data_IF_428574058837
#
_entry.id   IF_428574058837
#
_cell.length_a   1.000
_cell.length_b   1.000
_cell.length_c   1.000
_cell.angle_alpha   90.00
_cell.angle_beta   90.00
_cell.angle_gamma   90.00
#
_symmetry.space_group_name_H-M   'P 1'
#
loop_
_entity.id
_entity.type
_entity.pdbx_description
1 polymer ?
#
# COMPACT_ATOMS: atom_id res chain seq x y z
N UNK A 1 -29.51 8.12 -27.81
CA UNK A 1 -29.39 9.71 -27.10
C UNK A 1 -30.08 9.67 -26.33
N UNK A 2 -30.23 10.71 -25.14
CA UNK A 2 -29.41 11.57 -24.69
C UNK A 2 -29.12 11.30 -22.87
N UNK A 3 -27.98 11.46 -22.29
CA UNK A 3 -27.58 11.34 -21.09
C UNK A 3 -28.65 12.23 -20.00
N UNK A 4 -27.99 11.83 -18.62
CA UNK A 4 -28.81 12.22 -17.66
C UNK A 4 -27.96 12.33 -16.41
N UNK A 5 -26.57 13.27 -16.65
CA UNK A 5 -25.65 13.49 -16.01
C UNK A 5 -26.66 14.42 -14.41
N UNK A 6 -26.39 14.35 -13.31
CA UNK A 6 -27.05 14.72 -12.67
C UNK A 6 -25.46 15.48 -11.63
N UNK A 7 -25.55 17.11 -12.43
CA UNK A 7 -24.50 18.25 -11.88
C UNK A 7 -25.16 18.23 -10.18
N UNK A 8 -23.56 18.31 -9.45
CA UNK A 8 -23.53 18.55 -8.04
C UNK A 8 -22.62 20.04 -8.32
N UNK A 9 -23.76 20.94 -7.83
CA UNK A 9 -23.37 22.05 -7.80
C UNK A 9 -22.12 22.22 -6.87
N UNK A 10 -20.90 22.57 -6.60
CA UNK A 10 -19.87 23.02 -5.71
C UNK A 10 -19.90 24.52 -5.57
N UNK A 11 -20.13 25.06 -4.64
CA UNK A 11 -20.03 26.33 -4.15
C UNK A 11 -18.42 26.62 -4.23
N UNK A 12 -17.75 27.62 -4.75
CA UNK A 12 -16.53 27.96 -4.27
C UNK A 12 -16.65 29.26 -3.28
N UNK A 13 -15.19 28.89 -2.63
CA UNK A 13 -14.83 30.36 -1.94
C UNK A 13 -13.49 30.62 -2.72
N UNK A 14 -13.72 31.86 -2.53
CA UNK A 14 -12.52 32.69 -3.34
C UNK A 14 -10.61 32.64 -2.36
N UNK A 15 -10.02 33.17 -3.39
CA UNK A 15 -8.53 33.26 -3.93
C UNK A 15 -8.64 34.62 -3.25
N UNK A 16 -7.88 35.26 -2.58
CA UNK A 16 -6.94 36.50 -2.16
C UNK A 16 -6.97 37.01 -0.44
N UNK A 17 -5.71 36.97 0.23
CA UNK A 17 -4.48 38.05 -0.21
C UNK A 17 -3.23 37.49 0.59
N UNK A 18 -2.46 38.53 0.10
CA UNK A 18 -0.89 38.45 0.87
C UNK A 18 -1.03 39.00 2.32
N UNK A 19 0.10 39.29 2.86
CA UNK A 19 0.31 39.70 3.82
C UNK A 19 1.81 39.30 4.63
N UNK A 20 2.86 40.32 4.20
CA UNK A 20 4.40 40.53 4.60
C UNK A 20 4.32 40.64 6.03
N UNK A 21 5.37 40.45 6.77
CA UNK A 21 6.20 40.99 8.19
C UNK A 21 5.72 40.64 9.32
N UNK A 22 6.55 40.46 10.22
CA UNK A 22 7.79 40.75 10.65
C UNK A 22 8.47 40.00 12.11
N UNK A 23 9.20 39.02 12.17
CA UNK A 23 10.57 39.33 12.85
C UNK A 23 9.73 38.98 14.17
N UNK A 24 10.05 38.00 15.39
CA UNK A 24 11.17 38.49 16.27
C UNK A 24 11.73 36.68 17.32
N UNK A 25 12.78 36.13 17.38
CA UNK A 25 13.35 35.54 18.54
C UNK A 25 12.87 35.45 19.39
N UNK A 26 13.08 33.81 20.02
CA UNK A 26 13.50 33.03 20.95
C UNK A 26 14.57 32.28 20.55
N UNK A 27 15.93 32.74 21.41
CA UNK A 27 17.06 31.83 21.59
C UNK A 27 16.88 31.26 23.15
N UNK A 28 16.79 29.78 23.02
CA UNK A 28 17.81 29.62 24.07
C UNK A 28 18.61 27.93 23.76
N UNK A 29 19.82 27.32 24.05
CA UNK A 29 20.53 26.60 23.51
C UNK A 29 19.98 25.50 24.59
N UNK A 30 20.22 24.24 24.22
CA UNK A 30 20.24 22.67 25.33
C UNK A 30 21.68 21.98 24.60
N UNK A 31 22.81 22.60 25.20
CA UNK A 31 23.86 21.19 25.34
C UNK A 31 23.62 20.21 25.90
N UNK A 32 23.55 19.24 25.17
CA UNK A 32 24.31 17.82 26.25
C UNK A 32 25.10 17.07 24.83
N UNK A 33 26.40 17.38 25.19
CA UNK A 33 27.78 16.60 24.32
C UNK A 33 27.70 15.22 24.48
N UNK A 34 27.37 14.63 22.72
CA UNK A 34 28.50 13.49 23.00
C UNK A 34 29.05 13.97 21.85
N UNK A 35 30.51 13.88 22.21
CA UNK A 35 31.69 14.00 21.87
C UNK A 35 32.12 12.36 21.37
N UNK A 36 31.88 12.61 19.65
CA UNK A 36 32.98 11.25 19.29
C UNK A 36 33.72 12.22 18.26
N UNK A 37 34.98 12.29 18.08
CA UNK A 37 36.39 12.11 16.95
C UNK A 37 35.74 13.09 15.37
N UNK A 38 36.28 14.29 15.67
CA UNK A 38 37.14 14.95 14.20
C UNK A 38 37.78 14.31 13.64
N UNK A 39 37.69 13.65 12.62
CA UNK A 39 38.52 12.74 11.39
C UNK A 39 38.35 13.32 10.11
N UNK A 40 39.03 14.27 9.50
CA UNK A 40 39.32 15.48 8.71
C UNK A 40 38.83 14.34 7.49
N UNK A 41 38.25 14.48 6.61
CA UNK A 41 37.78 14.04 5.24
C UNK A 41 37.95 15.46 4.35
N UNK A 42 38.93 14.66 3.66
CA UNK A 42 39.15 15.71 1.97
C UNK A 42 37.73 16.42 1.77
N UNK A 43 38.28 17.72 1.30
CA UNK A 43 37.19 19.01 0.81
C UNK A 43 36.47 18.87 -0.46
N UNK A 44 36.67 17.42 -1.29
CA UNK A 44 36.13 17.75 -2.20
C UNK A 44 34.59 16.30 -2.63
N UNK A 45 34.24 15.79 -1.64
CA UNK A 45 33.06 14.70 -1.45
C UNK A 45 32.11 15.15 -0.92
N UNK A 46 31.77 16.28 -1.28
CA UNK A 46 30.42 17.11 0.06
C UNK A 46 29.53 16.67 -1.53
N UNK A 47 29.56 16.55 -2.86
CA UNK A 47 28.57 16.95 -3.89
C UNK A 47 28.40 15.67 -4.91
N UNK A 48 27.91 14.55 -4.16
CA UNK A 48 27.43 14.02 -4.51
C UNK A 48 25.85 14.25 -4.35
N UNK A 49 25.36 14.90 -5.72
CA UNK A 49 23.67 15.11 -5.62
C UNK A 49 22.46 14.35 -5.48
N UNK A 50 21.96 14.81 -4.21
CA UNK A 50 20.73 13.73 -3.94
C UNK A 50 20.29 13.09 -5.18
N UNK A 51 20.35 14.38 -6.01
CA UNK A 51 19.23 13.35 -7.46
C UNK A 51 20.17 12.73 -8.73
N UNK A 52 21.75 12.02 -7.93
CA UNK A 52 22.66 11.38 -9.11
C UNK A 52 22.69 10.01 -7.99
N UNK A 53 22.81 9.89 -6.61
CA UNK A 53 22.34 8.65 -5.99
C UNK A 53 20.92 8.53 -6.36
N UNK A 54 19.63 9.26 -6.24
CA UNK A 54 18.79 8.79 -6.31
C UNK A 54 18.58 7.96 -8.26
N UNK A 55 19.33 9.17 -9.57
CA UNK A 55 19.54 8.22 -10.84
C UNK A 55 20.48 6.94 -10.74
N UNK A 56 21.10 6.94 -10.11
CA UNK A 56 22.02 5.54 -9.90
C UNK A 56 21.36 4.56 -9.63
N UNK A 57 19.85 4.77 -9.29
CA UNK A 57 19.27 3.68 -8.89
C UNK A 57 19.32 3.02 -6.82
N UNK A 58 18.54 3.13 -6.43
CA UNK A 58 18.39 2.37 -5.01
C UNK A 58 18.56 1.19 -4.94
N UNK A 59 19.19 0.36 -4.89
CA UNK A 59 19.39 -1.12 -4.74
C UNK A 59 19.82 -1.40 -3.29
N UNK A 60 18.97 -1.88 -2.43
CA UNK A 60 20.00 -2.93 -1.18
C UNK A 60 20.04 -1.58 -0.49
N UNK A 61 19.24 -0.58 -0.07
CA UNK A 61 19.84 0.82 0.36
C UNK A 61 19.94 0.20 2.20
N UNK A 62 20.89 0.62 3.29
CA UNK A 62 20.15 0.55 4.88
C UNK A 62 19.44 1.61 5.32
N UNK A 63 19.04 1.15 6.40
CA UNK A 63 17.88 2.40 7.13
C UNK A 63 18.98 3.84 7.67
N UNK A 64 20.23 3.38 7.68
CA UNK A 64 20.89 4.42 8.17
C UNK A 64 21.30 5.43 6.81
N UNK A 65 21.58 5.13 5.99
CA UNK A 65 21.86 5.27 4.42
C UNK A 65 20.49 6.38 3.90
N UNK A 66 19.70 5.63 4.13
CA UNK A 66 18.01 6.09 3.46
C UNK A 66 17.47 6.75 4.43
N UNK A 67 18.45 7.03 5.67
CA UNK A 67 17.47 8.15 6.81
C UNK A 67 18.73 9.54 6.58
N UNK A 68 20.04 8.79 6.49
CA UNK A 68 20.87 10.34 5.79
C UNK A 68 20.50 10.56 4.45
N UNK A 69 20.56 10.32 3.23
CA UNK A 69 19.71 10.51 2.05
C UNK A 69 18.46 11.20 2.57
N UNK A 70 17.77 10.99 2.97
CA UNK A 70 16.36 11.80 3.48
C UNK A 70 16.92 13.35 4.33
N UNK A 71 17.70 13.14 4.85
CA UNK A 71 18.16 14.42 5.33
C UNK A 71 18.84 15.26 4.45
N UNK A 72 19.75 14.71 3.65
CA UNK A 72 20.35 15.81 2.50
C UNK A 72 19.37 16.45 1.98
N UNK A 73 18.05 15.02 1.15
CA UNK A 73 17.31 16.02 0.60
C UNK A 73 16.45 17.13 1.18
N UNK A 74 15.89 16.78 2.43
CA UNK A 74 14.87 18.10 2.73
C UNK A 74 15.98 19.39 2.95
N UNK A 75 17.43 19.38 3.14
CA UNK A 75 18.35 20.17 3.67
C UNK A 75 18.54 21.17 2.49
N UNK A 76 18.13 19.98 1.29
CA UNK A 76 18.78 20.61 -0.22
C UNK A 76 18.31 21.83 -0.40
N UNK A 77 18.91 22.82 -1.14
CA UNK A 77 18.43 23.96 -2.13
C UNK A 77 18.37 23.58 -3.57
N UNK A 78 17.77 23.56 -4.67
CA UNK A 78 16.37 24.05 -4.50
C UNK A 78 15.72 22.54 -3.78
N UNK A 79 15.00 22.69 -3.21
CA UNK A 79 13.75 21.40 -2.47
C UNK A 79 13.52 20.76 -3.82
N UNK A 80 13.69 19.48 -2.67
CA UNK A 80 12.98 18.24 -3.40
C UNK A 80 11.90 18.09 -4.19
N UNK A 81 11.56 17.36 -5.37
CA UNK A 81 10.17 17.29 -5.73
C UNK A 81 9.46 15.92 -4.54
N UNK A 82 8.17 15.58 -5.10
CA UNK A 82 7.59 14.42 -3.66
C UNK A 82 7.62 13.47 -5.12
N UNK A 83 8.30 13.45 -6.60
CA UNK A 83 9.09 12.52 -7.13
C UNK A 83 10.25 11.83 -6.28
N UNK A 84 11.11 12.69 -6.22
CA UNK A 84 12.46 12.76 -5.53
C UNK A 84 12.06 11.74 -4.10
N UNK A 85 11.07 11.90 -3.16
CA UNK A 85 10.41 11.41 -2.02
C UNK A 85 10.29 9.87 -2.53
N UNK A 86 9.23 9.54 -3.79
CA UNK A 86 8.52 8.23 -3.65
C UNK A 86 9.36 7.67 -4.52
N UNK A 87 10.55 8.32 -5.33
CA UNK A 87 11.91 6.87 -5.56
C UNK A 87 12.46 6.34 -4.56
N UNK A 88 12.94 7.52 -3.38
CA UNK A 88 13.12 6.85 -2.02
C UNK A 88 12.53 5.50 -1.68
N UNK A 89 11.01 6.02 -1.70
CA UNK A 89 10.12 5.31 -0.41
C UNK A 89 10.12 3.83 -1.31
N UNK A 90 9.91 3.93 -2.73
CA UNK A 90 10.02 2.91 -3.61
C UNK A 90 11.06 1.74 -3.15
N UNK A 91 12.01 2.61 -2.98
CA UNK A 91 13.26 1.53 -3.12
C UNK A 91 13.67 0.75 -1.51
N UNK A 92 12.46 1.69 -0.36
CA UNK A 92 12.42 1.35 0.75
C UNK A 92 11.98 0.34 1.02
N UNK A 93 10.43 0.70 0.57
CA UNK A 93 9.23 -0.52 0.16
C UNK A 93 9.37 -1.86 -0.37
N UNK A 94 11.03 -1.74 -1.22
CA UNK A 94 11.85 -3.11 -2.05
C UNK A 94 12.30 -3.76 -1.25
N UNK A 95 13.31 -3.61 -0.15
CA UNK A 95 14.04 -3.55 0.77
C UNK A 95 12.45 -4.17 2.05
N UNK A 96 11.37 -3.96 2.36
CA UNK A 96 10.81 -4.70 3.16
C UNK A 96 10.80 -3.00 4.70
N UNK A 97 11.62 -2.47 4.02
CA UNK A 97 11.68 -1.08 5.03
C UNK A 97 10.33 -0.12 5.60
N UNK A 98 9.07 -1.14 5.73
CA UNK A 98 8.00 -0.28 6.11
C UNK A 98 7.90 0.37 6.16
N UNK A 99 7.87 0.68 8.05
CA UNK A 99 8.61 0.95 9.10
C UNK A 99 8.83 2.65 8.80
N UNK A 100 10.10 2.17 8.24
CA UNK A 100 10.65 3.35 7.85
C UNK A 100 10.03 4.44 7.02
N UNK A 101 9.79 3.86 5.74
CA UNK A 101 8.34 4.61 4.70
C UNK A 101 7.37 5.15 5.37
N UNK A 102 7.06 4.59 6.42
CA UNK A 102 5.85 5.60 7.01
C UNK A 102 6.24 6.39 8.27
N UNK A 103 7.49 6.38 8.71
CA UNK A 103 8.49 7.48 9.88
C UNK A 103 8.57 8.63 8.23
N UNK A 104 9.06 8.34 7.43
CA UNK A 104 10.05 9.45 6.53
C UNK A 104 8.99 10.13 5.81
N UNK A 105 7.54 9.27 5.87
CA UNK A 105 6.51 10.12 5.09
C UNK A 105 5.53 11.00 5.52
N UNK A 106 5.46 10.85 7.21
CA UNK A 106 5.11 11.52 8.18
C UNK A 106 5.81 12.93 7.88
N UNK A 107 7.40 12.41 8.08
CA UNK A 107 8.51 13.82 8.73
C UNK A 107 8.13 14.45 7.00
N UNK A 108 8.05 14.11 6.01
CA UNK A 108 7.73 14.97 4.51
C UNK A 108 6.57 15.82 4.72
N UNK A 109 5.51 15.20 5.40
CA UNK A 109 4.08 16.08 5.34
C UNK A 109 4.57 17.90 6.59
N UNK A 110 5.58 17.05 7.61
CA UNK A 110 5.76 18.16 8.63
C UNK A 110 6.20 19.21 8.02
N UNK A 111 7.04 18.69 7.33
CA UNK A 111 8.04 20.00 6.22
C UNK A 111 7.13 20.76 5.79
N UNK A 112 5.78 20.19 5.25
CA UNK A 112 5.08 21.25 4.65
C UNK A 112 4.86 20.46 2.91
N UNK A 113 5.63 19.39 2.75
CA UNK A 113 5.58 18.81 1.47
C UNK A 113 4.22 18.06 1.39
N UNK A 114 3.13 18.14 0.62
CA UNK A 114 1.74 17.73 0.33
C UNK A 114 2.07 16.19 -0.11
N UNK A 115 1.44 15.14 0.24
CA UNK A 115 1.46 13.97 -0.70
C UNK A 115 0.62 13.86 -1.30
N UNK A 116 0.95 13.37 -2.47
CA UNK A 116 0.13 12.92 -4.09
C UNK A 116 -0.39 11.64 -4.11
N UNK A 117 -1.37 11.25 -4.74
CA UNK A 117 -1.97 9.89 -4.61
C UNK A 117 -0.87 9.07 -4.91
N UNK A 118 0.12 9.12 -5.85
CA UNK A 118 0.81 8.22 -5.49
C UNK A 118 1.86 7.67 -4.57
N UNK A 119 2.50 8.99 -3.33
CA UNK A 119 2.77 8.49 -2.28
C UNK A 119 1.48 8.17 -1.33
N UNK A 120 0.80 8.35 -1.76
CA UNK A 120 -0.25 7.60 -0.77
C UNK A 120 -0.76 6.24 -0.98
N UNK A 121 -0.39 5.74 -2.28
CA UNK A 121 -0.38 4.40 -2.72
C UNK A 121 0.94 3.35 -2.17
N UNK A 122 1.92 3.77 -1.76
CA UNK A 122 3.12 3.79 -1.42
C UNK A 122 2.61 3.12 0.13
N UNK A 123 2.56 4.57 1.02
CA UNK A 123 1.84 4.52 1.90
C UNK A 123 0.92 3.16 2.64
N UNK A 124 -0.43 3.10 1.83
CA UNK A 124 -1.28 2.05 1.66
C UNK A 124 -0.78 0.47 1.79
N UNK A 125 0.31 0.38 0.44
CA UNK A 125 1.03 -1.10 0.55
C UNK A 125 2.04 -1.45 1.80
N UNK A 126 2.59 -0.46 2.44
CA UNK A 126 3.55 -0.22 3.35
C UNK A 126 2.37 -0.93 4.81
N UNK A 127 1.24 0.33 5.04
CA UNK A 127 0.36 -0.41 5.98
C UNK A 127 0.13 -1.95 5.64
N UNK A 128 -0.55 -1.98 5.29
CA UNK A 128 -0.76 -3.59 4.17
C UNK A 128 0.15 -4.52 4.77
N UNK A 129 0.89 -4.55 4.19
CA UNK A 129 2.74 -5.47 4.70
C UNK A 129 3.14 -5.36 5.98
N UNK A 130 3.19 -4.41 6.67
CA UNK A 130 2.87 -4.30 8.05
C UNK A 130 1.78 -5.07 9.01
N UNK A 131 0.86 -5.19 8.16
CA UNK A 131 -0.61 -5.50 8.98
C UNK A 131 -1.50 -4.58 9.38
N UNK A 132 -1.01 -3.42 9.53
CA UNK A 132 -1.87 -2.32 10.13
C UNK A 132 -3.17 -1.57 9.09
N UNK A 133 -3.88 -2.55 8.78
CA UNK A 133 -5.10 -2.28 7.84
C UNK A 133 -5.95 -1.39 8.50
N UNK A 134 -6.13 -0.99 10.10
CA UNK A 134 -6.56 0.39 9.74
C UNK A 134 -6.27 1.58 9.07
N UNK A 135 -4.97 1.72 9.52
CA UNK A 135 -4.28 2.65 8.96
C UNK A 135 -4.45 2.88 7.43
N UNK A 136 -4.00 1.49 6.48
CA UNK A 136 -4.46 1.34 5.08
C UNK A 136 -5.86 1.98 4.90
N UNK A 137 -6.45 1.62 5.52
CA UNK A 137 -7.74 2.12 5.21
C UNK A 137 -8.05 3.87 5.59
N UNK A 138 -7.49 4.75 6.68
CA UNK A 138 -7.03 6.05 7.12
C UNK A 138 -6.68 7.03 5.32
N UNK A 139 -5.86 6.05 5.19
CA UNK A 139 -4.70 6.57 3.86
C UNK A 139 -5.62 6.66 2.79
N UNK A 140 -5.86 5.86 2.30
CA UNK A 140 -7.61 5.27 1.46
C UNK A 140 -8.68 6.53 1.36
N UNK A 141 -9.05 6.87 2.90
CA UNK A 141 -10.03 7.80 3.43
C UNK A 141 -9.41 9.34 3.16
N UNK A 142 -7.70 9.50 3.04
CA UNK A 142 -6.91 10.76 3.23
C UNK A 142 -7.17 10.96 1.75
N UNK A 143 -6.73 9.85 0.58
CA UNK A 143 -7.00 10.04 -1.05
C UNK A 143 -8.49 10.61 -1.60
N UNK A 144 -9.43 9.88 -0.50
CA UNK A 144 -10.72 10.47 -1.13
C UNK A 144 -11.16 11.94 -0.43
N UNK A 145 -10.91 12.59 0.66
CA UNK A 145 -10.67 13.73 1.38
C UNK A 145 -9.89 14.98 0.74
N UNK A 146 -8.81 14.34 -0.26
CA UNK A 146 -8.05 15.53 -1.38
C UNK A 146 -8.49 15.24 -2.68
N UNK A 147 -9.80 14.70 -2.95
CA UNK A 147 -10.66 15.05 -4.51
C UNK A 147 -9.69 13.65 -5.05
N UNK A 148 -9.00 12.91 -4.46
CA UNK A 148 -8.19 11.75 -5.55
C UNK A 148 -9.08 10.82 -5.58
N UNK A 149 -9.47 10.09 -6.69
CA UNK A 149 -9.91 8.79 -7.42
C UNK A 149 -9.15 7.64 -6.72
N UNK A 150 -9.25 7.07 -5.89
CA UNK A 150 -9.01 5.67 -6.09
C UNK A 150 -8.62 4.69 -7.54
N UNK A 151 -7.70 4.29 -7.99
CA UNK A 151 -7.87 3.15 -8.89
C UNK A 151 -7.60 1.82 -8.27
N UNK A 152 -7.72 1.05 -9.32
CA UNK A 152 -7.56 -0.19 -9.46
C UNK A 152 -6.45 -1.13 -8.42
N UNK A 153 -5.08 -0.02 -8.83
CA UNK A 153 -4.17 -0.58 -7.64
C UNK A 153 -4.22 -0.73 -6.13
N UNK A 154 -5.00 0.63 -6.25
CA UNK A 154 -5.06 0.93 -4.61
C UNK A 154 -6.13 0.23 -4.14
N UNK A 155 -7.34 -0.56 -4.47
CA UNK A 155 -8.23 -1.36 -3.84
C UNK A 155 -7.32 -2.80 -4.01
N UNK A 156 -7.04 -3.20 -5.25
CA UNK A 156 -6.08 -4.19 -5.34
C UNK A 156 -4.97 -4.60 -4.26
N UNK A 157 -4.41 -3.16 -3.88
CA UNK A 157 -3.63 -3.27 -2.47
C UNK A 157 -4.23 -3.60 -1.06
N UNK A 158 -5.10 -2.94 -1.48
CA UNK A 158 -6.31 -3.22 0.14
C UNK A 158 -6.73 -4.72 0.12
N UNK A 159 -7.04 -4.80 -1.27
CA UNK A 159 -7.43 -6.73 -0.85
C UNK A 159 -6.29 -7.31 -0.47
N UNK A 160 -5.12 -7.49 -0.77
CA UNK A 160 -4.28 -8.09 -0.51
C UNK A 160 -3.58 -8.31 0.88
N UNK A 161 -4.21 -6.84 1.10
CA UNK A 161 -3.78 -6.41 2.46
C UNK A 161 -4.28 -8.13 3.52
N UNK A 162 -5.68 -7.49 3.00
CA UNK A 162 -6.96 -8.40 3.85
C UNK A 162 -6.53 -9.70 3.83
N UNK A 163 -6.56 -9.84 2.91
CA UNK A 163 -5.91 -11.78 2.48
C UNK A 163 -4.70 -12.18 3.46
N UNK A 164 -3.76 -10.91 3.35
CA UNK A 164 -2.28 -11.19 4.11
C UNK A 164 -2.74 -11.41 6.31
N UNK A 165 -3.43 -10.69 6.34
CA UNK A 165 -4.00 -10.70 7.84
C UNK A 165 -5.15 -11.82 7.69
N UNK A 166 -5.55 -12.74 6.82
CA UNK A 166 -6.40 -13.77 7.15
C UNK A 166 -8.11 -13.12 7.42
N UNK A 167 -8.23 -11.98 6.73
CA UNK A 167 -9.45 -11.10 6.70
C UNK A 167 -10.10 -11.45 5.30
N UNK A 168 -10.07 -12.67 4.75
CA UNK A 168 -10.65 -12.96 3.73
C UNK A 168 -12.12 -12.66 3.05
N UNK A 169 -13.15 -12.58 4.39
CA UNK A 169 -14.95 -12.55 4.19
C UNK A 169 -14.90 -10.69 3.44
N UNK A 170 -14.15 -10.12 4.03
CA UNK A 170 -13.91 -8.55 3.88
C UNK A 170 -13.25 -8.39 2.45
N UNK A 171 -12.84 -9.44 2.61
CA UNK A 171 -11.75 -8.66 1.14
C UNK A 171 -12.75 -9.36 -0.66
N UNK A 172 -13.71 -10.39 0.02
CA UNK A 172 -14.68 -11.05 -1.07
C UNK A 172 -15.46 -9.37 -1.07
N UNK A 173 -15.99 -9.12 0.04
CA UNK A 173 -16.82 -7.99 0.11
C UNK A 173 -16.42 -6.33 -0.55
N UNK A 174 -15.31 -6.77 -0.69
CA UNK A 174 -14.35 -5.07 -0.91
C UNK A 174 -14.47 -5.79 -2.69
N UNK A 175 -14.44 -6.95 -2.93
CA UNK A 175 -14.23 -7.48 -4.75
C UNK A 175 -15.84 -7.02 -5.41
N UNK A 176 -16.68 -7.42 -4.14
CA UNK A 176 -18.19 -6.97 -4.88
C UNK A 176 -18.16 -5.98 -4.95
N UNK A 177 -18.18 -4.91 -4.24
CA UNK A 177 -18.21 -3.46 -4.38
C UNK A 177 -17.57 -3.12 -5.62
N UNK A 178 -16.22 -3.54 -6.26
CA UNK A 178 -15.67 -3.23 -7.07
C UNK A 178 -16.54 -3.65 -8.33
N UNK A 179 -17.06 -5.10 -8.64
CA UNK A 179 -17.72 -5.58 -9.57
C UNK A 179 -18.77 -4.73 -9.67
N UNK A 180 -19.26 -3.97 -9.17
CA UNK A 180 -20.47 -2.95 -8.99
C UNK A 180 -20.38 -1.92 -9.45
N UNK A 181 -19.11 -1.30 -9.25
CA UNK A 181 -18.55 -0.27 -9.72
C UNK A 181 -17.71 -0.76 -11.70
N UNK A 182 -17.86 -1.82 -12.00
CA UNK A 182 -17.09 -2.14 -13.45
C UNK A 182 -16.22 -2.44 -13.24
N UNK A 183 -15.24 -2.06 -12.08
CA UNK A 183 -13.88 -2.42 -11.62
C UNK A 183 -13.72 -3.74 -11.66
N UNK A 184 -12.77 -4.17 -12.76
CA UNK A 184 -12.35 -5.98 -12.43
C UNK A 184 -10.89 -6.14 -11.61
N UNK A 185 -11.00 -6.65 -10.61
CA UNK A 185 -9.93 -7.13 -9.45
C UNK A 185 -8.54 -8.30 -10.70
N UNK A 186 -7.86 -8.27 -10.27
CA UNK A 186 -6.78 -8.85 -11.24
C UNK A 186 -6.71 -10.19 -10.92
N UNK A 187 -6.36 -11.14 -11.76
CA UNK A 187 -6.34 -12.56 -11.18
C UNK A 187 -5.44 -13.41 -10.02
N UNK A 188 -4.58 -12.15 -9.92
CA UNK A 188 -3.89 -12.81 -8.39
C UNK A 188 -4.42 -12.46 -7.00
N UNK A 189 -5.71 -11.67 -7.31
CA UNK A 189 -6.61 -11.55 -6.35
C UNK A 189 -7.63 -12.60 -6.13
N UNK A 190 -7.79 -13.09 -7.08
CA UNK A 190 -8.66 -13.96 -7.46
C UNK A 190 -8.05 -15.77 -6.76
N UNK A 191 -7.33 -16.15 -7.68
CA UNK A 191 -6.34 -16.80 -6.59
C UNK A 191 -5.88 -16.95 -5.13
N UNK A 192 -5.85 -15.58 -4.78
CA UNK A 192 -5.56 -15.89 -4.01
C UNK A 192 -6.68 -16.13 -2.55
N UNK A 193 -8.01 -15.13 -3.05
CA UNK A 193 -9.23 -15.40 -2.19
C UNK A 193 -10.14 -16.62 -2.68
N UNK A 194 -9.53 -17.41 -3.48
CA UNK A 194 -10.18 -18.54 -3.78
C UNK A 194 -9.34 -19.49 -2.87
N UNK A 195 -7.78 -19.62 -2.71
CA UNK A 195 -6.90 -20.41 -1.40
C UNK A 195 -7.62 -20.11 -0.13
N UNK A 196 -8.08 -18.96 -0.14
CA UNK A 196 -8.05 -18.59 1.03
C UNK A 196 -9.59 -19.01 1.52
N UNK A 197 -10.54 -18.58 0.90
CA UNK A 197 -11.47 -19.24 1.07
C UNK A 197 -11.97 -21.06 0.94
N UNK A 198 -11.25 -21.47 0.08
CA UNK A 198 -10.94 -22.94 0.56
C UNK A 198 -10.41 -23.77 1.81
N UNK A 199 -8.91 -22.74 2.16
CA UNK A 199 -8.73 -23.02 3.44
C UNK A 199 -9.20 -22.85 4.80
N UNK A 200 -10.05 -22.21 4.40
CA UNK A 200 -11.19 -21.88 5.17
C UNK A 200 -12.48 -22.81 5.29
N UNK A 201 -12.57 -24.04 4.14
CA UNK A 201 -13.34 -24.82 4.06
C UNK A 201 -14.81 -24.52 3.38
N UNK A 202 -14.72 -23.27 2.72
CA UNK A 202 -15.74 -22.01 2.37
C UNK A 202 -15.67 -22.06 0.45
N UNK A 203 -15.71 -23.71 0.53
CA UNK A 203 -15.41 -24.12 -0.95
C UNK A 203 -16.18 -23.98 -1.87
N UNK A 204 -17.97 -23.37 -1.42
CA UNK A 204 -18.93 -22.91 -2.00
C UNK A 204 -18.76 -20.92 -2.78
N UNK A 205 -18.22 -20.66 -2.09
CA UNK A 205 -18.22 -19.16 -2.21
C UNK A 205 -17.17 -19.29 -2.81
N UNK A 206 -15.97 -19.91 -2.52
CA UNK A 206 -14.69 -20.06 -4.09
C UNK A 206 -14.94 -20.12 -5.24
N UNK A 207 -16.01 -20.63 -5.72
CA UNK A 207 -16.60 -21.12 -6.44
C UNK A 207 -17.99 -20.16 -7.12
N UNK A 208 -18.69 -19.76 -6.16
CA UNK A 208 -19.50 -18.60 -6.36
C UNK A 208 -18.37 -17.30 -7.16
N UNK A 209 -17.36 -16.91 -6.22
CA UNK A 209 -16.44 -15.91 -6.69
C UNK A 209 -15.70 -16.21 -7.88
N UNK A 210 -15.25 -17.17 -8.79
CA UNK A 210 -14.91 -17.69 -9.49
C UNK A 210 -16.14 -17.47 -10.52
N UNK A 211 -16.96 -17.84 -10.62
CA UNK A 211 -18.10 -17.49 -11.14
C UNK A 211 -18.48 -16.13 -12.07
N UNK A 212 -18.81 -15.37 -10.65
CA UNK A 212 -18.86 -13.99 -10.92
C UNK A 212 -17.71 -12.99 -11.67
N UNK A 213 -16.12 -13.88 -11.30
CA UNK A 213 -15.36 -13.04 -12.00
C UNK A 213 -15.05 -13.43 -13.53
N UNK A 214 -15.49 -14.28 -13.45
CA UNK A 214 -15.52 -15.01 -15.01
C UNK A 214 -17.10 -14.39 -15.59
N UNK A 215 -17.66 -13.85 -15.14
CA UNK A 215 -19.12 -13.28 -15.94
C UNK A 215 -18.66 -11.96 -15.92
N UNK A 216 -17.14 -11.31 -15.35
CA UNK A 216 -16.87 -10.35 -15.43
C UNK A 216 -15.24 -9.90 -16.42
N UNK A 217 -15.04 -11.29 -17.34
CA UNK A 217 -14.26 -10.90 -17.90
C UNK A 217 -12.96 -11.26 -17.57
N UNK A 218 -12.69 -11.64 -16.04
CA UNK A 218 -11.80 -12.36 -15.81
C UNK A 218 -11.29 -13.71 -15.82
N UNK A 219 -10.35 -14.23 -16.54
CA UNK A 219 -10.13 -15.75 -17.19
C UNK A 219 -9.50 -16.14 -15.73
N UNK A 220 -10.05 -17.58 -14.93
CA UNK A 220 -9.14 -18.03 -14.12
C UNK A 220 -8.64 -19.03 -14.84
N UNK A 221 -7.59 -19.46 -14.36
CA UNK A 221 -6.61 -20.37 -14.42
C UNK A 221 -5.86 -21.50 -13.77
N UNK A 222 -5.90 -22.50 -14.38
CA UNK A 222 -5.20 -23.61 -13.41
C UNK A 222 -4.91 -23.43 -11.85
N UNK A 223 -4.14 -22.71 -11.35
CA UNK A 223 -3.93 -21.88 -10.57
C UNK A 223 -5.19 -21.40 -9.87
N UNK A 224 -6.30 -21.28 -10.33
CA UNK A 224 -7.33 -20.73 -9.51
C UNK A 224 -8.22 -22.24 -8.89
N UNK A 225 -8.65 -23.01 -9.99
CA UNK A 225 -9.21 -24.26 -9.57
C UNK A 225 -8.37 -25.57 -8.53
N UNK A 226 -6.72 -25.47 -8.65
CA UNK A 226 -6.36 -26.46 -7.76
C UNK A 226 -6.66 -26.16 -6.01
N UNK A 227 -7.02 -25.23 -5.46
CA UNK A 227 -7.37 -25.04 -3.92
C UNK A 227 -8.42 -26.00 -3.64
N UNK A 228 -9.25 -25.59 -5.08
CA UNK A 228 -10.94 -26.60 -4.84
C UNK A 228 -10.61 -27.58 -5.10
N UNK A 229 -9.96 -28.32 -6.06
CA UNK A 229 -9.92 -29.75 -6.25
C UNK A 229 -9.31 -30.69 -4.74
N UNK A 230 -7.68 -29.79 -4.24
CA UNK A 230 -7.46 -30.10 -3.50
C UNK A 230 -8.44 -30.56 -2.29
N UNK A 231 -9.44 -29.76 -2.32
CA UNK A 231 -10.01 -29.42 -1.18
C UNK A 231 -11.34 -30.43 -0.67
N UNK A 232 -11.89 -30.56 -1.93
CA UNK A 232 -12.69 -31.66 -2.77
C UNK A 232 -12.51 -33.35 -2.27
N UNK A 233 -10.74 -33.72 -2.66
CA UNK A 233 -10.68 -34.68 -2.57
C UNK A 233 -10.03 -35.21 -1.11
N UNK A 234 -9.73 -34.22 -0.15
CA UNK A 234 -9.69 -33.94 1.44
C UNK A 234 -10.98 -34.28 1.70
N UNK A 235 -11.85 -33.78 1.52
CA UNK A 235 -13.53 -33.90 2.06
C UNK A 235 -14.05 -35.52 1.85
N UNK A 236 -13.64 -35.57 0.55
CA UNK A 236 -13.83 -37.23 0.44
C UNK A 236 -13.30 -38.60 0.88
N UNK A 237 -12.31 -38.36 1.22
CA UNK A 237 -11.42 -39.36 1.60
C UNK A 237 -12.02 -39.34 3.15
N UNK A 238 -12.40 -38.20 4.03
CA UNK A 238 -12.92 -38.36 5.32
C UNK A 238 -13.98 -39.25 5.53
N UNK A 239 -14.92 -39.05 4.38
CA UNK A 239 -16.01 -39.54 3.58
C UNK A 239 -16.42 -41.20 3.59
N UNK A 240 -15.09 -41.11 2.80
CA UNK A 240 -14.29 -42.77 2.40
C UNK A 240 -14.07 -43.27 3.86
N UNK A 241 -13.59 -42.47 4.77
CA UNK A 241 -13.06 -43.15 6.06
C UNK A 241 -13.46 -43.81 6.83
N UNK A 242 -15.11 -43.17 6.69
CA UNK A 242 -15.83 -43.34 8.00
C UNK A 242 -16.82 -44.86 7.69
N UNK A 243 -16.48 -44.54 5.79
CA UNK A 243 -17.58 -46.15 5.82
C UNK A 243 -16.91 -47.27 5.87
N UNK A 244 -15.47 -47.49 5.95
CA UNK A 244 -14.40 -48.57 6.76
C UNK A 244 -14.81 -48.78 7.85
N UNK A 245 -15.24 -47.89 9.16
CA UNK A 245 -15.38 -48.66 10.39
C UNK A 245 -16.62 -49.02 10.49
N UNK A 246 -17.71 -49.24 9.40
CA UNK A 246 -19.09 -49.53 9.85
C UNK A 246 -19.25 -51.10 9.66
N UNK A 247 -18.34 -51.53 8.87
CA UNK A 247 -18.10 -53.03 8.66
C UNK A 247 -17.86 -54.52 9.40
N UNK A 248 -16.89 -53.83 10.63
CA UNK A 248 -16.76 -55.17 11.55
C UNK A 248 -17.42 -55.16 11.98
N UNK A 249 -18.87 -55.42 12.38
CA UNK A 249 -19.73 -55.91 13.41
C UNK A 249 -20.87 -56.46 13.10
N UNK A 250 -20.65 -57.54 12.59
CA UNK A 250 -22.16 -58.72 12.61
C UNK A 250 -21.71 -60.31 12.50
#
# INVERSE_FOLDING_TARGET
MIRSAKALRFVRPLLLETGTLRTSLFHSPCESSCFVCERGFSSSDRNLSYKERLRNGIVGIKKDDAVALFQTMIESRPRPTVIDFNRLFTALARTKQYDLVLDLCKQMELQGIAHNIYTLSIVINCFCRSRKLGFAFSAMGKILKLGYEPDTVTFSTLINGLCLVGRVSEAVDLVDRLVGMKVIPNLIILNTLVNGLCLKGRVSEAVALIDRMLANGCQPDAFTYGPILNRMCKSGKHFLGLRSDQKDGT
#
